data_IF_521624930552
#
_entry.id   IF_521624930552
#
_cell.length_a   1.000
_cell.length_b   1.000
_cell.length_c   1.000
_cell.angle_alpha   90.00
_cell.angle_beta   90.00
_cell.angle_gamma   90.00
#
_symmetry.space_group_name_H-M   'P 1'
#
loop_
_entity.id
_entity.type
_entity.pdbx_description
1 polymer ?
#
# COMPACT_ATOMS: atom_id res chain seq x y z
N UNK A 1 6.90 -15.56 29.40
CA UNK A 1 5.78 -15.83 28.28
C UNK A 1 5.95 -14.67 26.93
N UNK A 2 7.29 -14.45 26.63
CA UNK A 2 7.01 -13.01 25.87
C UNK A 2 6.90 -13.41 24.21
N UNK A 3 7.17 -14.12 23.62
CA UNK A 3 7.65 -15.03 22.71
C UNK A 3 6.41 -14.99 21.35
N UNK A 4 5.37 -15.23 22.01
CA UNK A 4 4.21 -15.51 20.89
C UNK A 4 3.93 -14.06 20.27
N UNK A 5 3.51 -13.30 20.65
CA UNK A 5 2.93 -12.30 20.15
C UNK A 5 3.57 -11.21 19.75
N UNK A 6 5.45 -11.44 20.09
CA UNK A 6 6.23 -10.57 19.00
C UNK A 6 6.35 -11.32 17.71
N UNK A 7 6.32 -12.68 17.57
CA UNK A 7 6.21 -13.07 16.78
C UNK A 7 4.90 -13.28 15.70
N UNK A 8 3.81 -13.08 15.81
CA UNK A 8 2.58 -12.86 15.05
C UNK A 8 2.91 -11.05 14.71
N UNK A 9 3.43 -10.34 15.63
CA UNK A 9 3.33 -8.28 15.36
C UNK A 9 4.42 -8.92 14.00
N UNK A 10 5.52 -9.29 13.68
CA UNK A 10 6.57 -9.57 12.58
C UNK A 10 6.15 -9.49 11.61
N UNK A 11 5.13 -10.66 11.92
CA UNK A 11 4.44 -11.42 10.61
C UNK A 11 3.50 -10.54 9.36
N UNK A 12 2.69 -9.68 10.84
CA UNK A 12 1.66 -8.83 10.02
C UNK A 12 2.77 -7.91 9.84
N UNK A 13 3.78 -7.45 10.12
CA UNK A 13 4.31 -6.35 9.50
C UNK A 13 5.12 -6.29 8.15
N UNK A 14 5.62 -7.71 8.10
CA UNK A 14 6.18 -8.40 6.51
C UNK A 14 5.05 -8.66 5.62
N UNK A 15 3.89 -9.25 5.98
CA UNK A 15 2.54 -9.23 5.24
C UNK A 15 1.90 -7.59 4.72
N UNK A 16 1.93 -7.28 5.57
CA UNK A 16 1.36 -5.32 5.56
C UNK A 16 2.26 -4.65 4.55
N UNK A 17 3.84 -5.04 4.74
CA UNK A 17 4.51 -4.20 3.59
C UNK A 17 4.72 -4.63 2.41
N UNK A 18 4.20 -6.02 2.13
CA UNK A 18 4.65 -6.97 1.34
C UNK A 18 2.68 -6.63 0.40
N UNK A 19 1.58 -6.75 0.94
CA UNK A 19 0.62 -6.32 0.39
C UNK A 19 0.63 -4.53 -0.01
N UNK A 20 1.06 -3.75 1.18
CA UNK A 20 1.19 -1.91 0.77
C UNK A 20 2.20 -2.13 -1.19
N UNK A 21 2.86 -3.00 -0.98
CA UNK A 21 4.32 -2.66 -2.15
C UNK A 21 3.63 -3.87 -2.92
N UNK A 22 2.66 -4.65 -3.17
CA UNK A 22 2.04 -5.10 -4.43
C UNK A 22 1.13 -4.43 -4.61
N UNK A 23 -0.08 -3.63 -3.88
CA UNK A 23 -0.61 -2.62 -4.27
C UNK A 23 -0.05 -1.41 -4.72
N UNK A 24 1.13 -0.79 -4.52
CA UNK A 24 1.65 0.45 -4.99
C UNK A 24 2.24 0.33 -6.55
N UNK A 25 3.03 -0.96 -6.77
CA UNK A 25 3.05 -0.65 -8.03
C UNK A 25 2.20 -0.80 -9.36
N UNK A 26 0.80 -1.67 -9.47
CA UNK A 26 0.21 -1.98 -10.40
C UNK A 26 -0.64 -0.64 -10.02
N UNK A 27 -1.25 0.06 -9.23
CA UNK A 27 -2.03 1.58 -9.12
C UNK A 27 -0.59 2.57 -9.40
N UNK A 28 0.47 2.61 -9.81
CA UNK A 28 1.07 3.38 -10.15
C UNK A 28 1.84 3.23 -11.72
N UNK A 29 1.47 1.87 -12.41
CA UNK A 29 1.07 1.55 -13.71
C UNK A 29 0.13 2.28 -14.35
N UNK A 30 -1.11 2.16 -13.57
CA UNK A 30 -2.56 2.45 -14.00
C UNK A 30 -2.54 4.03 -14.07
N UNK A 31 -2.06 4.25 -12.74
CA UNK A 31 -1.41 6.46 -12.60
C UNK A 31 -0.87 6.98 -13.58
N UNK A 32 -0.04 6.52 -13.73
CA UNK A 32 1.15 6.47 -15.24
C UNK A 32 0.37 6.41 -16.50
N UNK A 33 -0.25 5.42 -16.65
CA UNK A 33 -1.11 5.61 -18.24
C UNK A 33 -2.12 6.58 -18.02
N UNK A 34 -2.78 6.72 -17.10
CA UNK A 34 -4.43 7.21 -16.77
C UNK A 34 -3.98 9.11 -17.21
N UNK A 35 -3.03 9.32 -16.07
CA UNK A 35 -2.17 10.98 -16.06
C UNK A 35 -1.52 11.40 -17.61
N UNK A 36 -0.77 10.27 -18.12
CA UNK A 36 -0.24 10.31 -19.62
C UNK A 36 -1.80 10.89 -20.88
N UNK A 37 -2.60 9.61 -20.92
CA UNK A 37 -3.36 10.19 -21.79
C UNK A 37 -4.57 11.01 -21.33
N UNK A 38 -4.97 11.26 -20.10
CA UNK A 38 -6.35 11.96 -20.35
C UNK A 38 -5.99 13.48 -19.48
N UNK A 39 -4.92 13.77 -19.12
CA UNK A 39 -4.44 15.11 -18.51
C UNK A 39 -3.19 15.39 -18.81
N UNK A 40 -2.05 14.87 -19.13
CA UNK A 40 -1.15 15.66 -20.60
C UNK A 40 0.01 14.27 -20.11
N UNK A 41 0.99 14.72 -21.23
CA UNK A 41 2.14 13.67 -21.64
C UNK A 41 3.26 13.43 -20.25
N UNK A 42 3.20 15.07 -19.37
CA UNK A 42 4.02 15.16 -18.44
C UNK A 42 3.52 14.97 -17.23
N UNK A 43 2.66 14.57 -16.81
CA UNK A 43 1.76 14.31 -15.59
C UNK A 43 1.59 13.02 -15.49
N UNK A 44 2.31 11.91 -16.35
CA UNK A 44 2.24 10.28 -16.73
C UNK A 44 2.90 9.74 -14.75
N UNK A 45 4.68 10.62 -15.16
CA UNK A 45 5.33 10.10 -13.78
C UNK A 45 4.32 10.56 -12.47
N UNK A 46 4.02 11.82 -12.50
CA UNK A 46 3.67 12.20 -10.99
C UNK A 46 2.19 11.50 -10.91
N UNK A 47 1.47 11.60 -11.75
CA UNK A 47 0.43 10.83 -12.05
C UNK A 47 0.08 9.57 -11.27
N UNK A 48 1.49 9.02 -11.59
CA UNK A 48 1.23 6.98 -11.34
C UNK A 48 2.23 7.46 -9.61
N UNK A 49 3.09 8.11 -9.42
CA UNK A 49 3.86 7.98 -7.84
C UNK A 49 2.05 8.19 -6.89
N UNK A 50 1.23 9.21 -7.30
CA UNK A 50 0.17 9.76 -6.75
C UNK A 50 -0.37 8.76 -6.52
N UNK A 51 -1.41 7.70 -7.67
CA UNK A 51 -2.06 6.89 -7.50
C UNK A 51 -1.39 5.66 -6.53
N UNK A 52 -0.19 5.06 -6.72
CA UNK A 52 0.51 4.13 -6.01
C UNK A 52 0.85 4.77 -4.39
N UNK A 53 1.09 5.64 -4.45
CA UNK A 53 0.98 6.22 -2.91
C UNK A 53 -0.32 5.81 -1.85
N UNK A 54 -1.39 6.35 -3.31
CA UNK A 54 -2.72 6.55 -2.35
C UNK A 54 -2.94 4.95 -2.17
N UNK A 55 -3.13 4.10 -2.92
CA UNK A 55 -3.32 2.71 -3.02
C UNK A 55 -2.38 2.23 -1.56
N UNK A 56 -1.22 2.72 -1.45
CA UNK A 56 -0.12 1.95 -0.71
C UNK A 56 -0.34 2.40 0.53
N UNK A 57 -1.15 3.66 1.33
CA UNK A 57 -1.88 4.34 2.15
C UNK A 57 -2.94 3.51 2.62
N UNK A 58 -4.11 3.16 1.76
CA UNK A 58 -4.98 2.35 1.85
C UNK A 58 -4.96 1.26 2.37
N UNK A 59 -4.12 0.71 1.73
CA UNK A 59 -4.07 -1.27 1.92
C UNK A 59 -3.51 -0.92 3.43
N UNK A 60 -2.46 -0.18 3.67
CA UNK A 60 -1.56 0.34 5.34
C UNK A 60 -2.40 0.56 6.72
N UNK A 61 -3.78 1.39 6.38
CA UNK A 61 -4.25 2.17 6.97
C UNK A 61 -5.30 0.87 7.09
N UNK A 62 -6.11 0.27 6.17
CA UNK A 62 -6.98 -0.89 6.11
C UNK A 62 -6.47 -2.09 7.30
N UNK A 63 -5.03 -2.53 7.05
CA UNK A 63 -4.50 -3.91 7.48
C UNK A 63 -4.41 -3.63 8.94
N UNK A 64 -4.13 -2.17 9.16
CA UNK A 64 -3.54 -1.55 10.12
C UNK A 64 -4.76 -1.26 11.51
N UNK A 65 -6.13 -1.12 10.78
CA UNK A 65 -7.05 -1.00 11.34
C UNK A 65 -7.89 -2.05 11.88
N UNK A 66 -7.54 -3.49 11.17
CA UNK A 66 -8.16 -5.28 11.46
C UNK A 66 -7.38 -5.62 12.20
N UNK A 67 -6.05 -5.05 12.39
CA UNK A 67 -4.63 -5.42 13.23
C UNK A 67 -5.40 -5.34 14.83
N UNK A 68 -5.63 -3.72 15.01
CA UNK A 68 -6.18 -3.40 16.15
C UNK A 68 -7.65 -4.23 16.44
N UNK A 69 -8.55 -3.95 15.77
CA UNK A 69 -9.70 -4.80 15.82
C UNK A 69 -9.39 -6.01 16.48
N UNK A 70 -8.41 -7.46 16.19
CA UNK A 70 -8.61 -8.51 16.05
C UNK A 70 -7.14 -8.62 17.70
N UNK A 71 -6.54 -7.98 17.24
CA UNK A 71 -5.62 -8.26 18.13
C UNK A 71 -5.16 -7.47 19.49
N UNK A 72 -6.07 -6.32 19.51
CA UNK A 72 -6.63 -5.33 21.03
C UNK A 72 -6.18 -5.82 21.97
#
# INVERSE_FOLDING_TARGET
MASAKSALRERFESERRRSAFLGFLPAMGAGVIAADTWISPLAGVPGGLVAGALAWASIWVYETHMWRKHHG
#
